data_IF_197803095122
#
_entry.id   IF_197803095122
#
_cell.length_a   1.000
_cell.length_b   1.000
_cell.length_c   1.000
_cell.angle_alpha   90.00
_cell.angle_beta   90.00
_cell.angle_gamma   90.00
#
_symmetry.space_group_name_H-M   'P 1'
#
loop_
_entity.id
_entity.type
_entity.pdbx_description
1 polymer ?
#
# COMPACT_ATOMS: atom_id res chain seq x y z
N UNK A 1 13.44 -5.08 -15.57
CA UNK A 1 12.04 -5.18 -15.32
C UNK A 1 11.31 -3.46 -15.03
N UNK A 2 10.03 -3.59 -15.12
CA UNK A 2 9.46 -2.51 -14.98
C UNK A 2 8.98 -2.92 -13.31
N UNK A 3 9.36 -1.43 -12.39
CA UNK A 3 9.10 -1.02 -10.99
C UNK A 3 7.87 0.31 -11.76
N UNK A 4 6.64 -0.59 -10.43
CA UNK A 4 5.04 0.17 -10.33
C UNK A 4 5.38 1.45 -8.83
N UNK A 5 5.02 2.21 -9.30
CA UNK A 5 4.97 3.20 -7.97
C UNK A 5 3.83 3.45 -7.89
N UNK A 6 3.48 3.34 -6.79
CA UNK A 6 1.70 4.20 -6.51
C UNK A 6 2.69 5.44 -5.21
N UNK A 7 2.47 6.39 -5.82
CA UNK A 7 2.66 7.58 -5.01
C UNK A 7 1.66 8.45 -4.15
N UNK A 8 0.94 8.81 -2.97
CA UNK A 8 0.34 9.81 -2.80
C UNK A 8 0.68 11.33 -2.23
N UNK A 9 0.80 12.24 -3.21
CA UNK A 9 0.99 13.78 -3.02
C UNK A 9 -0.32 14.42 -3.01
N UNK A 10 -0.14 15.41 -1.85
CA UNK A 10 -1.08 15.38 -1.39
C UNK A 10 -2.88 15.18 -1.64
N UNK A 11 -3.89 15.71 -1.74
CA UNK A 11 -5.21 15.27 -2.09
C UNK A 11 -5.78 14.16 -3.58
N UNK A 12 -4.61 14.20 -4.60
CA UNK A 12 -4.52 13.26 -5.47
C UNK A 12 -3.49 12.40 -5.53
N UNK A 13 -4.24 11.15 -6.05
CA UNK A 13 -3.52 10.09 -5.98
C UNK A 13 -3.02 10.00 -7.50
N UNK A 14 -1.65 9.65 -7.88
CA UNK A 14 -0.99 9.46 -8.75
C UNK A 14 -0.18 8.01 -8.99
N UNK A 15 -0.46 6.88 -9.52
CA UNK A 15 0.43 5.71 -9.97
C UNK A 15 0.93 6.00 -11.19
N UNK A 16 2.24 5.64 -11.30
CA UNK A 16 3.08 5.58 -12.63
C UNK A 16 3.85 4.33 -12.90
N UNK A 17 3.91 4.11 -13.93
CA UNK A 17 5.17 2.91 -14.34
C UNK A 17 6.46 3.95 -14.98
N UNK A 18 7.12 3.38 -13.96
CA UNK A 18 8.88 3.91 -14.06
C UNK A 18 9.87 2.82 -14.82
N UNK A 19 10.02 3.07 -16.32
CA UNK A 19 11.03 2.20 -16.68
C UNK A 19 12.62 2.08 -16.10
N UNK A 20 13.19 1.04 -15.76
CA UNK A 20 14.62 0.87 -15.09
C UNK A 20 15.74 2.07 -15.05
N UNK A 21 15.38 2.10 -16.58
CA UNK A 21 16.86 2.65 -17.41
C UNK A 21 16.49 3.99 -18.05
N UNK A 22 15.58 5.03 -16.94
CA UNK A 22 15.42 6.48 -17.15
C UNK A 22 14.79 6.88 -16.54
N UNK A 23 15.28 7.79 -15.82
CA UNK A 23 14.57 8.62 -14.44
C UNK A 23 13.85 9.65 -15.21
N UNK A 24 13.25 9.35 -16.14
CA UNK A 24 11.66 10.37 -16.46
C UNK A 24 10.72 9.78 -15.89
N UNK A 25 10.39 10.73 -14.43
CA UNK A 25 9.36 10.90 -13.89
C UNK A 25 7.90 11.43 -14.37
N UNK A 26 8.05 11.65 -15.59
CA UNK A 26 6.80 12.10 -16.23
C UNK A 26 5.52 11.51 -17.22
N UNK A 27 6.17 10.21 -16.88
CA UNK A 27 5.13 9.11 -18.11
C UNK A 27 3.82 9.11 -16.84
N UNK A 28 2.99 8.83 -17.33
CA UNK A 28 1.50 8.65 -17.45
C UNK A 28 1.13 8.65 -16.09
N UNK A 29 0.81 9.81 -15.54
CA UNK A 29 -0.53 10.29 -14.67
C UNK A 29 -1.73 10.08 -15.32
N UNK A 30 -2.64 8.94 -14.80
CA UNK A 30 -3.75 9.20 -14.91
C UNK A 30 -4.88 9.94 -13.59
N UNK A 31 -4.84 11.32 -14.00
CA UNK A 31 -5.26 11.84 -13.26
C UNK A 31 -7.04 12.00 -13.05
N UNK A 32 -7.38 10.62 -13.81
CA UNK A 32 -9.09 10.04 -13.18
C UNK A 32 -9.79 9.37 -12.20
N UNK A 33 -8.14 8.49 -11.26
CA UNK A 33 -8.72 7.89 -10.11
C UNK A 33 -9.36 8.53 -9.19
N UNK A 34 -10.51 7.96 -8.73
CA UNK A 34 -10.76 8.61 -7.46
C UNK A 34 -10.78 7.52 -6.15
N UNK A 35 -10.03 7.61 -5.49
CA UNK A 35 -9.12 6.73 -4.66
C UNK A 35 -10.30 6.16 -4.16
N UNK A 36 -11.83 6.56 -3.99
CA UNK A 36 -12.62 5.89 -3.03
C UNK A 36 -13.73 4.61 -4.13
N UNK A 37 -13.93 4.56 -5.13
CA UNK A 37 -14.25 3.25 -6.03
C UNK A 37 -13.32 2.49 -7.29
N UNK A 38 -12.07 2.23 -6.62
CA UNK A 38 -10.94 1.38 -7.65
C UNK A 38 -11.57 0.16 -8.51
N UNK A 39 -13.09 -0.23 -9.31
CA UNK A 39 -13.30 -0.61 -9.41
C UNK A 39 -12.98 -1.28 -10.84
N UNK A 40 -12.03 -0.51 -11.53
CA UNK A 40 -11.69 -0.09 -12.91
C UNK A 40 -10.14 -0.27 -13.14
N UNK A 41 -9.62 -0.33 -11.73
CA UNK A 41 -8.17 -0.49 -11.52
C UNK A 41 -7.23 -1.59 -11.99
N UNK A 42 -6.70 -1.21 -13.42
CA UNK A 42 -6.73 -2.77 -14.03
C UNK A 42 -4.93 -2.66 -14.98
N UNK A 43 -3.88 -3.85 -14.82
CA UNK A 43 -3.05 -3.52 -15.34
C UNK A 43 -3.00 -4.49 -16.24
N UNK A 44 -2.19 -4.97 -17.02
CA UNK A 44 -1.95 -6.41 -17.85
C UNK A 44 -1.33 -7.40 -17.29
N UNK A 45 -2.10 -8.38 -17.44
CA UNK A 45 -2.05 -10.01 -16.48
C UNK A 45 -0.31 -9.80 -16.62
N UNK A 46 0.47 -10.34 -15.61
CA UNK A 46 1.67 -11.07 -15.39
C UNK A 46 2.93 -9.99 -16.23
N UNK A 47 2.43 -8.77 -15.67
CA UNK A 47 3.55 -7.85 -16.51
C UNK A 47 4.53 -7.39 -15.76
N UNK A 48 4.30 -7.63 -14.32
CA UNK A 48 5.63 -7.12 -13.35
C UNK A 48 5.97 -8.41 -12.69
N UNK A 49 7.53 -7.60 -12.45
CA UNK A 49 8.24 -8.87 -11.47
C UNK A 49 7.82 -8.60 -10.26
N UNK A 50 7.84 -7.05 -9.93
CA UNK A 50 8.08 -6.24 -8.56
C UNK A 50 6.63 -5.44 -8.51
N UNK A 51 6.14 -5.17 -7.77
CA UNK A 51 5.03 -4.20 -7.03
C UNK A 51 5.32 -3.42 -6.18
N UNK A 52 5.24 -2.37 -5.93
CA UNK A 52 5.79 -1.35 -4.64
C UNK A 52 4.38 -0.76 -4.03
N UNK A 53 4.49 -0.47 -3.16
CA UNK A 53 2.95 0.51 -2.64
C UNK A 53 3.43 1.03 -1.05
N UNK A 54 3.71 2.72 -1.22
CA UNK A 54 3.90 3.05 0.14
C UNK A 54 2.83 4.06 0.63
N UNK A 55 2.16 4.27 1.96
CA UNK A 55 1.75 5.14 2.17
C UNK A 55 0.16 5.33 1.78
N UNK A 56 -0.23 4.38 0.72
CA UNK A 56 -1.48 4.39 -0.05
C UNK A 56 -2.18 3.05 0.40
N UNK A 57 -2.25 2.61 1.35
CA UNK A 57 -3.42 1.05 1.30
C UNK A 57 -4.31 1.83 2.15
N UNK A 58 -4.16 2.57 3.21
CA UNK A 58 -4.78 3.50 3.86
C UNK A 58 -5.68 4.14 3.30
N UNK A 59 -5.44 4.57 2.19
CA UNK A 59 -6.53 5.62 1.50
C UNK A 59 -7.92 4.95 0.96
N UNK A 60 -7.86 3.64 0.30
CA UNK A 60 -9.06 2.86 -0.66
C UNK A 60 -9.62 2.72 1.27
N UNK A 61 -11.28 2.42 0.71
CA UNK A 61 -12.15 1.70 1.84
C UNK A 61 -11.62 0.15 1.12
N UNK A 62 -11.73 -0.37 2.42
CA UNK A 62 -11.12 -2.44 2.79
C UNK A 62 -11.71 -2.98 1.31
N UNK A 63 -13.06 -2.58 0.56
CA UNK A 63 -13.34 -3.65 -1.43
C UNK A 63 -12.23 -2.43 -1.70
N UNK A 64 -12.07 -1.13 -1.77
CA UNK A 64 -11.30 -0.54 -2.69
C UNK A 64 -9.89 -1.20 -2.76
N UNK A 65 -9.31 -1.45 -1.45
CA UNK A 65 -7.69 -2.18 -1.11
C UNK A 65 -7.64 -3.58 -1.56
N UNK A 66 -9.24 -4.13 -1.71
CA UNK A 66 -9.22 -5.59 -2.17
C UNK A 66 -8.99 -5.70 -3.68
N UNK A 67 -10.19 -4.79 -4.16
CA UNK A 67 -9.87 -4.34 -5.81
C UNK A 67 -8.40 -4.03 -6.58
N UNK A 68 -7.70 -3.32 -5.48
CA UNK A 68 -6.59 -2.84 -5.94
C UNK A 68 -5.21 -4.12 -5.56
N UNK A 69 -5.62 -4.80 -4.60
CA UNK A 69 -4.47 -5.98 -4.35
C UNK A 69 -4.88 -6.81 -5.68
N UNK A 70 -6.50 -7.11 -5.70
CA UNK A 70 -5.94 -8.41 -7.17
C UNK A 70 -5.81 -7.88 -8.28
N UNK A 71 -6.24 -6.53 -8.51
CA UNK A 71 -5.45 -5.90 -9.51
C UNK A 71 -3.97 -5.99 -9.48
N UNK A 72 -3.36 -5.61 -8.55
CA UNK A 72 -2.00 -6.41 -8.57
C UNK A 72 -1.45 -7.50 -8.46
N UNK A 73 -2.52 -8.78 -7.72
CA UNK A 73 -1.69 -9.96 -8.28
C UNK A 73 -2.15 -10.53 -9.38
N UNK A 74 -3.44 -10.03 -9.86
CA UNK A 74 -2.88 -10.28 -11.67
C UNK A 74 -1.81 -9.55 -12.57
N UNK A 75 -1.51 -8.56 -11.84
CA UNK A 75 -0.34 -8.15 -12.73
C UNK A 75 0.99 -8.46 -12.27
N UNK A 76 1.27 -9.54 -11.68
CA UNK A 76 2.27 -9.77 -11.20
C UNK A 76 2.45 -10.91 -11.99
N UNK A 77 4.42 -11.61 -12.30
CA UNK A 77 4.24 -12.50 -12.82
C UNK A 77 4.09 -13.62 -11.82
N UNK A 78 3.81 -15.08 -11.80
CA UNK A 78 4.43 -15.49 -11.11
C UNK A 78 6.01 -16.14 -10.53
N UNK A 79 6.02 -16.02 -8.91
CA UNK A 79 6.97 -15.72 -8.37
C UNK A 79 7.56 -13.93 -7.79
N UNK A 80 6.28 -13.41 -8.74
CA UNK A 80 6.51 -11.99 -8.85
C UNK A 80 6.49 -11.48 -7.05
N UNK A 81 6.91 -10.29 -7.04
CA UNK A 81 6.96 -9.74 -5.65
C UNK A 81 6.39 -8.25 -5.38
N UNK A 82 5.41 -8.32 -4.28
CA UNK A 82 4.54 -7.18 -3.69
C UNK A 82 5.14 -6.82 -2.50
N UNK A 83 5.53 -5.52 -2.58
CA UNK A 83 6.51 -5.02 -1.38
C UNK A 83 5.06 -4.12 -0.68
N UNK A 84 5.30 -3.98 0.57
CA UNK A 84 4.16 -2.65 1.05
C UNK A 84 4.40 -2.42 2.33
N UNK A 85 4.53 -1.09 2.30
CA UNK A 85 4.90 0.22 3.76
C UNK A 85 3.68 1.01 4.09
N UNK A 86 2.60 0.39 5.18
CA UNK A 86 2.08 1.77 5.54
C UNK A 86 1.78 2.30 7.18
N UNK A 87 1.22 2.97 7.85
CA UNK A 87 1.08 3.54 8.78
C UNK A 87 0.64 2.55 9.76
N UNK A 88 1.41 2.29 10.73
CA UNK A 88 1.21 0.92 12.04
C UNK A 88 -0.27 1.69 12.87
N UNK A 89 -1.03 0.84 12.68
CA UNK A 89 -2.39 0.48 13.97
C UNK A 89 -2.12 -0.36 14.41
N UNK A 90 -3.06 -0.18 15.81
CA UNK A 90 -2.84 -1.23 16.77
C UNK A 90 -3.50 -2.71 16.30
N UNK A 91 -3.07 -3.77 16.20
CA UNK A 91 -3.78 -5.18 16.38
C UNK A 91 -5.57 -4.54 16.64
N UNK A 92 -6.38 -5.04 16.61
CA UNK A 92 -8.05 -5.18 17.14
C UNK A 92 -8.37 -3.99 17.84
N UNK A 93 -7.73 -2.79 17.39
CA UNK A 93 -7.84 -1.54 17.69
C UNK A 93 -9.66 -1.27 18.04
N UNK A 94 -10.38 -0.88 19.03
CA UNK A 94 -11.60 -0.51 18.79
C UNK A 94 -12.01 0.52 17.83
N UNK A 95 -12.79 0.33 17.36
CA UNK A 95 -13.60 1.07 15.97
C UNK A 95 -14.23 2.57 16.74
N UNK A 96 -14.23 2.67 17.97
CA UNK A 96 -14.15 3.83 18.47
C UNK A 96 -13.28 4.87 17.88
N UNK A 97 -12.13 4.61 17.84
CA UNK A 97 -10.83 5.20 17.31
C UNK A 97 -10.22 5.16 15.69
N UNK A 98 -11.19 3.88 15.06
CA UNK A 98 -10.99 3.69 14.13
C UNK A 98 -11.25 5.28 13.16
N UNK A 99 -12.26 5.98 13.54
CA UNK A 99 -12.20 7.43 12.78
C UNK A 99 -10.87 8.61 13.06
N UNK A 100 -10.39 8.17 14.01
CA UNK A 100 -9.30 9.04 14.60
C UNK A 100 -7.77 8.47 14.16
N UNK A 101 -7.68 7.19 13.96
CA UNK A 101 -7.04 6.77 13.61
C UNK A 101 -6.58 6.37 11.49
N UNK A 102 -7.58 7.47 11.21
CA UNK A 102 -7.95 6.62 9.55
C UNK A 102 -7.24 6.39 8.54
N UNK A 103 -5.49 7.05 8.70
CA UNK A 103 -4.62 6.71 8.14
C UNK A 103 -3.37 5.71 8.86
N UNK A 104 -4.19 4.74 9.68
CA UNK A 104 -3.19 3.55 9.70
C UNK A 104 -3.74 2.34 9.67
N UNK A 105 -3.04 1.83 9.65
CA UNK A 105 -3.81 -0.06 9.20
C UNK A 105 -2.87 -1.02 9.93
N UNK A 106 -3.78 -2.02 10.48
CA UNK A 106 -3.50 -3.12 10.98
C UNK A 106 -2.55 -4.19 10.31
N UNK A 107 -1.23 -4.03 10.42
CA UNK A 107 -0.92 -5.14 9.45
C UNK A 107 -1.29 -6.28 9.54
N UNK A 108 -1.46 -7.04 10.20
CA UNK A 108 -2.23 -8.90 11.23
C UNK A 108 -3.35 -8.69 9.97
N UNK A 109 -4.28 -7.70 9.96
CA UNK A 109 -5.52 -7.51 8.99
C UNK A 109 -5.07 -7.38 7.11
N UNK A 110 -4.41 -6.77 7.40
CA UNK A 110 -3.45 -6.60 6.17
C UNK A 110 -2.60 -7.45 5.57
N UNK A 111 -1.87 -8.21 6.14
CA UNK A 111 -1.91 -9.53 6.03
C UNK A 111 -2.50 -10.83 5.79
N UNK A 112 -3.46 -10.91 6.53
CA UNK A 112 -5.34 -11.55 6.39
C UNK A 112 -5.38 -11.13 4.89
N UNK A 113 -5.57 -10.20 4.15
CA UNK A 113 -6.37 -9.60 3.28
C UNK A 113 -5.57 -9.86 2.03
N UNK A 114 -4.09 -9.98 2.61
CA UNK A 114 -3.23 -10.23 0.92
C UNK A 114 -3.42 -11.95 1.25
N UNK A 115 -3.40 -12.47 1.66
CA UNK A 115 -3.76 -14.34 1.65
C UNK A 115 -4.86 -14.76 1.15
N UNK A 116 -5.82 -13.46 1.51
CA UNK A 116 -7.39 -13.84 0.84
C UNK A 116 -7.33 -13.87 -0.70
N UNK A 117 -6.11 -13.16 -1.25
CA UNK A 117 -6.26 -12.45 -2.43
C UNK A 117 -5.52 -13.55 -3.26
N UNK A 118 -4.99 -14.37 -2.62
CA UNK A 118 -4.29 -15.19 -2.95
C UNK A 118 -2.04 -15.07 -2.92
N UNK A 119 -1.88 -13.93 -2.35
CA UNK A 119 -0.49 -13.80 -2.00
C UNK A 119 0.14 -15.50 -0.44
N UNK A 120 1.24 -15.04 -1.16
CA UNK A 120 1.93 -15.88 0.21
C UNK A 120 2.56 -15.11 0.67
N UNK A 121 2.51 -14.78 2.49
CA UNK A 121 3.58 -14.53 2.67
C UNK A 121 4.36 -14.18 3.08
N UNK A 122 5.67 -13.72 3.11
CA UNK A 122 7.12 -14.08 2.95
C UNK A 122 7.88 -13.41 3.80
N UNK A 123 8.07 -12.30 4.37
CA UNK A 123 8.68 -11.73 5.24
C UNK A 123 8.05 -10.33 5.80
N UNK A 124 8.70 -9.57 6.83
CA UNK A 124 8.74 -8.37 7.82
C UNK A 124 10.30 -7.66 7.53
N UNK A 125 10.10 -6.50 7.59
CA UNK A 125 11.14 -5.92 8.23
C UNK A 125 11.14 -4.71 9.08
N UNK A 126 11.76 -4.10 10.38
CA UNK A 126 11.75 -3.92 11.31
C UNK A 126 12.32 -1.64 10.48
N UNK A 127 12.43 -2.29 9.16
CA UNK A 127 13.55 -0.33 9.01
C UNK A 127 12.69 0.54 8.98
N UNK A 128 11.64 0.23 9.75
CA UNK A 128 10.58 1.62 9.14
C UNK A 128 9.54 1.94 10.71
N UNK A 129 10.46 0.90 11.96
CA UNK A 129 9.85 0.63 13.23
C UNK A 129 10.27 1.98 14.13
N UNK A 130 9.18 2.72 14.18
CA UNK A 130 9.29 4.18 15.36
C UNK A 130 8.64 3.61 16.73
N UNK A 131 9.65 3.37 17.73
CA UNK A 131 9.08 2.41 19.35
C UNK A 131 8.32 3.73 19.91
N UNK A 132 8.97 5.47 19.77
CA UNK A 132 8.31 6.14 20.31
C UNK A 132 6.78 6.69 19.53
N UNK A 133 6.63 6.12 18.87
CA UNK A 133 4.98 6.51 17.86
C UNK A 133 4.25 5.20 19.25
N UNK A 134 3.10 6.00 19.94
CA UNK A 134 2.33 4.76 20.82
C UNK A 134 0.75 4.69 19.64
N UNK A 135 0.91 5.28 18.66
CA UNK A 135 -0.22 4.76 17.41
C UNK A 135 -1.80 5.00 17.60
N UNK A 136 -1.60 6.52 18.92
CA UNK A 136 -2.99 7.13 19.26
C UNK A 136 -3.17 8.39 18.69
N UNK A 137 -2.35 8.89 17.53
CA UNK A 137 -2.76 10.16 16.98
C UNK A 137 -2.26 9.62 15.44
N UNK A 138 -3.41 10.49 14.93
CA UNK A 138 -3.58 10.64 13.47
C UNK A 138 -2.24 10.64 12.93
N UNK A 139 -2.01 10.47 11.70
CA UNK A 139 -0.61 10.27 10.97
C UNK A 139 0.30 11.51 10.44
N UNK A 140 -0.87 12.84 10.21
CA UNK A 140 -0.76 14.62 9.60
C UNK A 140 -0.56 15.12 11.31
N UNK A 141 -1.03 14.62 12.27
CA UNK A 141 -0.92 15.71 13.56
C UNK A 141 0.37 16.10 13.31
N UNK A 142 0.58 17.41 13.51
CA UNK A 142 1.57 18.27 13.61
C UNK A 142 2.82 17.25 15.19
N UNK A 143 4.03 17.61 15.05
CA UNK A 143 4.84 16.31 16.28
C UNK A 143 4.57 15.38 15.61
N UNK A 144 3.52 14.43 14.85
CA UNK A 144 3.79 13.10 14.57
C UNK A 144 4.40 12.86 13.19
N UNK A 145 3.84 13.61 12.24
CA UNK A 145 4.09 13.67 10.98
C UNK A 145 5.74 13.13 10.65
N UNK A 146 6.09 12.43 10.11
CA UNK A 146 7.08 12.32 9.89
C UNK A 146 7.47 10.77 11.01
N UNK A 147 7.44 10.96 12.09
CA UNK A 147 7.73 9.89 13.18
C UNK A 147 6.93 8.94 13.42
N UNK A 148 5.64 8.61 12.58
CA UNK A 148 4.83 7.15 12.51
C UNK A 148 5.83 6.51 12.67
N UNK A 149 5.17 5.03 13.42
CA UNK A 149 5.65 3.60 13.17
C UNK A 149 4.82 3.40 11.87
N UNK A 150 5.75 1.93 11.31
CA UNK A 150 5.23 1.82 10.35
C UNK A 150 5.57 0.58 9.54
N UNK A 151 4.54 -0.25 9.67
CA UNK A 151 5.14 -1.87 8.71
C UNK A 151 5.86 -1.68 7.38
N UNK A 152 6.61 -3.08 7.37
CA UNK A 152 7.20 -3.16 5.82
C UNK A 152 6.91 -4.20 5.97
N UNK A 153 5.73 -4.81 5.03
CA UNK A 153 5.35 -6.03 4.11
C UNK A 153 6.17 -6.59 3.06
N UNK A 154 6.42 -8.16 3.30
CA UNK A 154 6.87 -8.86 1.38
C UNK A 154 5.87 -9.54 1.47
N UNK A 155 5.18 -9.68 0.19
CA UNK A 155 4.66 -11.03 -0.71
C UNK A 155 4.62 -11.34 -1.62
N UNK A 156 4.76 -12.61 -1.94
CA UNK A 156 4.82 -13.61 -3.06
C UNK A 156 3.50 -13.66 -3.62
N UNK A 157 3.15 -13.68 -5.30
CA UNK A 157 2.49 -14.10 -6.08
C UNK A 157 3.30 -15.37 -6.81
N UNK A 158 2.15 -16.45 -5.60
CA UNK A 158 2.87 -17.88 -6.03
C UNK A 158 2.88 -18.64 -7.43
#
# INVERSE_FOLDING_TARGET
GELVFSVSVSDDFKSGVMPLDGLDCTSAINDDITLRNLPEFSFDDNQFDMVLTFWNLHNPSAEGRKNLNEAVFRSLKSGGIYGAVDHTRRHLEPTSREAQNGRRLDPVLIIKEMIDVGFEFVDFSPMHYHPEDDLSQEVGTPGVRGSTDRWTLKFRKP
#
